data_IF_148910045299
#
_entry.id   IF_148910045299
#
_cell.length_a   1.000
_cell.length_b   1.000
_cell.length_c   1.000
_cell.angle_alpha   90.00
_cell.angle_beta   90.00
_cell.angle_gamma   90.00
#
_symmetry.space_group_name_H-M   'P 1'
#
loop_
_entity.id
_entity.type
_entity.pdbx_description
1 polymer ?
#
# COMPACT_ATOMS: atom_id res chain seq x y z
N UNK A 1 -16.95 13.46 -10.47
CA UNK A 1 -15.81 12.07 -10.46
C UNK A 1 -14.65 11.95 -9.45
N UNK A 2 -14.08 11.27 -9.02
CA UNK A 2 -13.32 10.89 -8.03
C UNK A 2 -12.15 10.44 -8.94
N UNK A 3 -10.32 11.52 -8.93
CA UNK A 3 -9.71 10.62 -9.61
C UNK A 3 -9.06 9.62 -9.08
N UNK A 4 -7.93 9.30 -9.58
CA UNK A 4 -7.24 8.16 -9.01
C UNK A 4 -6.17 8.41 -7.48
N UNK A 5 -6.09 9.73 -8.19
CA UNK A 5 -5.20 10.22 -6.59
C UNK A 5 -6.27 10.74 -5.55
N UNK A 6 -7.53 11.24 -5.42
CA UNK A 6 -8.45 11.15 -5.04
C UNK A 6 -8.97 10.20 -4.20
N UNK A 7 -9.04 8.79 -4.94
CA UNK A 7 -9.44 7.93 -4.33
C UNK A 7 -8.18 7.14 -3.24
N UNK A 8 -6.85 7.32 -3.82
CA UNK A 8 -5.85 6.65 -3.36
C UNK A 8 -5.34 7.32 -2.02
N UNK A 9 -6.17 8.98 -1.64
CA UNK A 9 -5.74 9.80 -0.51
C UNK A 9 -6.80 9.94 0.08
N UNK A 10 -7.88 10.10 -0.48
CA UNK A 10 -9.19 10.14 0.35
C UNK A 10 -9.28 9.63 1.86
N UNK A 11 -9.63 10.17 2.77
CA UNK A 11 -9.58 9.08 4.08
C UNK A 11 -11.02 8.02 3.90
N UNK A 12 -10.47 7.29 4.68
CA UNK A 12 -11.78 6.71 4.32
C UNK A 12 -13.48 6.59 4.65
N UNK A 13 -14.81 6.07 3.94
CA UNK A 13 -15.77 6.79 4.24
C UNK A 13 -16.28 5.85 5.47
N UNK A 14 -17.53 6.33 5.75
CA UNK A 14 -18.11 6.01 7.09
C UNK A 14 -18.28 3.75 6.73
N UNK A 15 -18.78 4.07 5.25
CA UNK A 15 -19.24 2.48 5.14
C UNK A 15 -17.76 2.03 4.89
N UNK A 16 -16.43 2.61 4.77
CA UNK A 16 -15.52 1.39 4.38
C UNK A 16 -14.83 1.45 5.78
N UNK A 17 -15.23 2.36 6.92
CA UNK A 17 -14.54 1.96 8.05
C UNK A 17 -14.74 1.43 9.08
N UNK A 18 -16.47 1.46 8.98
CA UNK A 18 -17.24 0.51 10.00
C UNK A 18 -17.67 -0.67 9.40
N UNK A 19 -18.12 -1.03 7.89
CA UNK A 19 -18.44 -1.86 7.22
C UNK A 19 -17.84 -2.92 6.78
N UNK A 20 -16.65 -2.26 5.86
CA UNK A 20 -15.73 -3.09 5.06
C UNK A 20 -14.51 -3.46 5.98
N UNK A 21 -14.53 -2.43 6.24
CA UNK A 21 -12.43 -2.56 7.45
C UNK A 21 -12.94 -3.91 8.70
N UNK A 22 -13.59 -3.63 9.26
CA UNK A 22 -14.02 -4.96 10.18
C UNK A 22 -13.96 -6.32 9.67
N UNK A 23 -14.96 -6.32 8.45
CA UNK A 23 -14.63 -7.52 7.82
C UNK A 23 -13.32 -8.06 6.85
N UNK A 24 -12.52 -6.95 6.65
CA UNK A 24 -11.26 -7.17 5.89
C UNK A 24 -10.31 -7.70 6.89
N UNK A 25 -10.15 -7.34 8.21
CA UNK A 25 -9.69 -7.58 9.69
C UNK A 25 -10.07 -8.72 9.35
N UNK A 26 -11.31 -9.24 9.79
CA UNK A 26 -11.51 -10.88 10.37
C UNK A 26 -11.16 -11.66 9.46
N UNK A 27 -11.13 -11.75 7.77
CA UNK A 27 -10.83 -12.30 6.99
C UNK A 27 -9.22 -12.17 6.94
N UNK A 28 -8.35 -11.30 6.70
CA UNK A 28 -6.91 -11.34 7.00
C UNK A 28 -6.44 -12.13 8.21
N UNK A 29 -7.16 -11.74 9.63
CA UNK A 29 -6.71 -12.25 10.86
C UNK A 29 -6.74 -13.87 10.61
N UNK A 30 -7.17 -15.14 9.35
CA UNK A 30 -6.79 -16.38 9.06
C UNK A 30 -5.67 -16.35 8.43
N UNK A 31 -5.08 -15.39 7.57
CA UNK A 31 -3.98 -15.72 6.67
C UNK A 31 -2.56 -15.69 7.30
N UNK A 32 -2.81 -16.47 8.32
CA UNK A 32 -1.05 -16.54 8.84
C UNK A 32 -0.25 -17.63 8.31
N UNK A 33 0.47 -17.07 7.63
CA UNK A 33 2.09 -17.36 6.75
C UNK A 33 1.99 -17.25 5.59
N UNK A 34 3.12 -17.23 5.27
CA UNK A 34 3.34 -16.64 3.50
C UNK A 34 2.41 -17.61 2.70
N UNK A 35 2.33 -18.88 3.00
CA UNK A 35 1.22 -19.70 1.81
C UNK A 35 -0.35 -19.19 2.00
N UNK A 36 -0.68 -18.25 2.85
CA UNK A 36 -1.84 -18.04 3.29
C UNK A 36 -2.04 -16.74 2.44
N UNK A 37 -1.16 -16.01 1.70
CA UNK A 37 -0.91 -14.88 1.25
C UNK A 37 -2.21 -14.15 -0.04
N UNK A 38 -2.64 -13.90 -0.25
CA UNK A 38 -4.11 -13.32 -0.10
C UNK A 38 -3.67 -11.77 -1.36
N UNK A 39 -4.02 -12.04 -2.46
CA UNK A 39 -4.01 -10.86 -3.39
C UNK A 39 -5.08 -9.54 -2.95
N UNK A 40 -4.82 -8.03 -2.96
CA UNK A 40 -5.54 -7.31 -3.26
C UNK A 40 -7.13 -7.78 -4.13
N UNK A 41 -6.92 -7.86 -5.20
CA UNK A 41 -7.53 -8.52 -6.13
C UNK A 41 -8.63 -9.56 -5.93
N UNK A 42 -8.06 -10.37 -5.32
CA UNK A 42 -9.27 -11.21 -4.74
C UNK A 42 -9.83 -10.89 -3.37
N UNK A 43 -9.15 -10.40 -2.98
CA UNK A 43 -10.13 -10.00 -1.78
C UNK A 43 -11.37 -8.82 -2.28
N UNK A 44 -10.69 -8.05 -3.45
CA UNK A 44 -12.41 -7.31 -3.93
C UNK A 44 -13.04 -8.29 -4.72
N UNK A 45 -12.78 -9.55 -5.09
CA UNK A 45 -13.68 -10.68 -5.41
C UNK A 45 -14.43 -11.00 -4.67
N UNK A 46 -13.88 -11.34 -3.53
CA UNK A 46 -14.39 -11.77 -2.73
C UNK A 46 -15.69 -10.89 -1.91
N UNK A 47 -15.30 -9.65 -1.79
CA UNK A 47 -16.33 -9.05 -1.43
C UNK A 47 -17.55 -8.27 -2.48
N UNK A 48 -17.30 -8.32 -3.70
CA UNK A 48 -18.06 -8.11 -4.31
C UNK A 48 -18.95 -9.05 -4.84
N UNK A 49 -18.43 -10.54 -4.57
CA UNK A 49 -19.18 -11.51 -4.62
C UNK A 49 -20.47 -11.71 -3.62
N UNK A 50 -19.82 -10.67 -2.38
CA UNK A 50 -21.21 -11.03 -0.96
C UNK A 50 -21.93 -9.61 -1.61
N UNK A 51 -22.04 -9.08 -2.09
CA UNK A 51 -22.73 -7.32 -2.38
C UNK A 51 -22.22 -6.70 -1.24
N UNK A 52 -20.87 -6.78 -1.64
CA UNK A 52 -19.95 -5.36 -0.46
C UNK A 52 -19.18 -4.69 -2.18
N UNK A 53 -19.66 -3.22 -2.37
CA UNK A 53 -19.09 -2.56 -3.21
C UNK A 53 -17.57 -2.51 -2.81
N UNK A 54 -16.63 -2.20 -3.55
CA UNK A 54 -15.14 -1.58 -3.60
C UNK A 54 -14.44 -2.36 -4.72
N UNK A 55 -13.68 -0.64 -4.95
CA UNK A 55 -12.62 -0.87 -6.28
C UNK A 55 -11.18 -1.26 -5.12
N UNK A 56 -10.15 -1.62 -6.22
CA UNK A 56 -8.80 -2.15 -5.33
C UNK A 56 -8.25 -0.89 -5.25
N UNK A 57 -8.45 0.22 -5.41
CA UNK A 57 -7.77 1.39 -5.26
C UNK A 57 -8.37 1.77 -3.77
N UNK A 58 -9.48 1.41 -3.19
CA UNK A 58 -10.24 1.82 -2.23
C UNK A 58 -9.68 0.85 -1.03
N UNK A 59 -9.54 -0.61 -1.57
CA UNK A 59 -9.21 -1.92 -0.90
C UNK A 59 -7.71 -1.82 -0.18
N UNK A 60 -6.87 -0.99 -1.26
CA UNK A 60 -5.53 -0.34 -0.77
C UNK A 60 -5.49 0.41 0.43
N UNK A 61 -6.03 1.11 0.48
CA UNK A 61 -6.50 2.19 1.64
C UNK A 61 -7.24 1.81 2.48
N UNK A 62 -7.70 0.81 2.44
CA UNK A 62 -8.09 0.16 3.99
C UNK A 62 -6.76 -0.20 4.44
N UNK A 63 -6.58 -1.29 3.93
CA UNK A 63 -5.35 -1.90 3.79
C UNK A 63 -4.49 -1.16 4.39
N UNK A 64 -3.94 -0.16 3.92
CA UNK A 64 -2.64 0.54 4.65
C UNK A 64 -3.24 1.46 6.03
N UNK A 65 -4.62 1.87 6.25
CA UNK A 65 -5.01 2.27 7.44
C UNK A 65 -4.86 1.12 8.74
N UNK A 66 -5.37 -0.06 8.38
CA UNK A 66 -5.37 -1.13 9.11
C UNK A 66 -3.91 -1.44 9.52
N UNK A 67 -3.12 -1.41 8.63
CA UNK A 67 -1.43 -1.53 9.08
C UNK A 67 -0.95 -0.47 9.53
N UNK A 68 -1.21 0.71 9.57
CA UNK A 68 -0.66 2.05 9.73
C UNK A 68 -1.43 2.10 11.64
N UNK A 69 -2.31 1.99 11.37
CA UNK A 69 -2.99 1.88 13.10
C UNK A 69 -2.78 0.75 13.89
N UNK A 70 -2.17 -0.05 13.43
CA UNK A 70 -1.82 -1.49 14.28
C UNK A 70 -3.47 -2.12 15.02
N UNK A 71 -4.34 -2.26 13.57
CA UNK A 71 -5.66 -2.74 13.65
C UNK A 71 -5.78 -4.66 13.37
N UNK A 72 -4.38 -5.02 12.56
CA UNK A 72 -4.43 -6.14 12.68
C UNK A 72 -2.84 -6.34 12.40
N UNK A 73 -1.90 -6.65 13.94
CA UNK A 73 -0.20 -6.48 13.67
C UNK A 73 0.62 -7.47 12.81
N UNK A 74 1.22 -7.06 12.39
CA UNK A 74 2.48 -7.55 11.25
C UNK A 74 1.91 -8.32 10.39
N UNK A 75 0.72 -7.63 10.11
CA UNK A 75 -0.18 -7.68 8.04
C UNK A 75 0.97 -7.10 7.63
N UNK A 76 1.99 -8.20 6.47
CA UNK A 76 2.60 -7.78 5.64
C UNK A 76 2.16 -7.98 3.80
N UNK A 77 2.54 -7.19 2.99
CA UNK A 77 1.97 -6.41 2.04
C UNK A 77 3.65 -6.90 0.89
N UNK A 78 3.04 -8.11 0.29
CA UNK A 78 4.17 -8.64 -0.82
C UNK A 78 3.59 -8.65 -2.42
N UNK A 79 4.12 -9.20 -3.17
CA UNK A 79 3.50 -9.42 -4.50
C UNK A 79 2.43 -10.32 -4.83
N UNK A 80 2.77 -11.48 -3.62
CA UNK A 80 1.71 -12.39 -3.98
C UNK A 80 0.42 -12.21 -3.02
N UNK A 81 0.35 -11.27 -2.11
CA UNK A 81 -0.66 -10.47 -1.58
C UNK A 81 -0.44 -10.22 0.24
N UNK A 82 -1.51 -10.00 0.91
CA UNK A 82 -1.19 -9.85 1.98
C UNK A 82 -1.65 -11.35 3.12
N UNK A 83 -0.93 -11.25 4.06
CA UNK A 83 -0.77 -11.87 5.30
C UNK A 83 -0.54 -11.81 6.42
N UNK A 84 -0.59 -12.39 7.72
CA UNK A 84 -0.16 -11.93 9.23
C UNK A 84 1.19 -12.95 9.09
N UNK A 85 2.15 -12.20 9.42
CA UNK A 85 3.56 -13.07 9.78
C UNK A 85 3.51 -13.60 11.03
N UNK A 86 3.99 -15.00 10.98
CA UNK A 86 4.33 -15.47 12.40
C UNK A 86 6.24 -15.93 12.89
N UNK A 87 6.52 -15.81 11.38
CA UNK A 87 8.57 -16.16 11.53
C UNK A 87 8.59 -14.63 11.82
N UNK A 88 9.80 -14.77 13.07
CA UNK A 88 10.91 -13.48 12.68
C UNK A 88 11.91 -12.98 11.99
N UNK A 89 12.38 -13.93 11.87
CA UNK A 89 13.26 -14.04 10.32
C UNK A 89 12.71 -13.16 9.08
N UNK A 90 11.45 -13.87 8.72
CA UNK A 90 10.54 -12.79 8.26
C UNK A 90 9.99 -11.75 8.21
N UNK A 91 9.64 -11.50 9.13
CA UNK A 91 9.13 -10.09 9.83
C UNK A 91 11.16 -9.06 9.95
N UNK A 92 11.79 -9.44 9.83
CA UNK A 92 12.97 -8.63 9.88
C UNK A 92 13.33 -8.46 8.65
N UNK A 93 13.42 -9.42 7.73
CA UNK A 93 13.61 -9.27 6.09
C UNK A 93 12.71 -8.20 5.53
N UNK A 94 11.63 -8.22 6.22
CA UNK A 94 9.91 -7.04 5.42
C UNK A 94 10.93 -5.62 6.14
N UNK A 95 10.95 -5.94 7.71
CA UNK A 95 11.49 -4.31 7.62
C UNK A 95 12.49 -3.61 6.92
N UNK A 96 13.94 -4.71 7.08
CA UNK A 96 14.77 -4.25 6.19
C UNK A 96 14.36 -4.28 4.53
N UNK A 97 13.87 -4.28 4.27
CA UNK A 97 13.28 -4.06 2.70
C UNK A 97 12.66 -3.03 2.68
N UNK A 98 11.99 -2.59 3.85
CA UNK A 98 11.26 -1.38 3.39
C UNK A 98 12.05 -0.07 3.99
N UNK A 99 13.72 -0.79 5.16
CA UNK A 99 14.13 0.34 5.00
C UNK A 99 14.80 0.86 3.80
N UNK A 100 15.69 -0.62 3.25
CA UNK A 100 16.35 -0.19 1.73
C UNK A 100 15.10 0.80 0.91
N UNK A 101 14.31 0.67 0.62
CA UNK A 101 13.03 0.68 -0.09
C UNK A 101 13.10 2.55 0.16
N UNK A 102 13.30 2.95 1.62
CA UNK A 102 13.13 4.54 2.01
C UNK A 102 14.33 5.00 1.54
N UNK A 103 15.22 4.32 2.23
CA UNK A 103 16.71 5.04 1.14
C UNK A 103 16.93 5.12 0.19
N UNK A 104 16.49 4.29 -1.35
CA UNK A 104 16.24 4.54 -2.32
C UNK A 104 15.67 5.84 -2.47
N UNK A 105 14.67 6.06 -2.06
CA UNK A 105 13.60 6.78 -2.61
C UNK A 105 14.22 8.33 -2.14
N UNK A 106 14.95 8.64 -0.70
CA UNK A 106 15.71 9.19 -0.08
C UNK A 106 16.52 10.04 -1.02
N UNK A 107 17.51 8.70 -1.70
CA UNK A 107 18.63 9.42 -2.46
C UNK A 107 17.96 9.79 -3.25
N UNK A 108 17.10 9.60 -4.51
CA UNK A 108 16.29 10.42 -5.27
C UNK A 108 16.20 11.72 -4.81
N UNK A 109 15.40 11.87 -4.02
CA UNK A 109 15.07 12.93 -3.27
C UNK A 109 16.05 13.90 -3.33
N UNK A 110 17.19 13.40 -2.57
CA UNK A 110 18.07 14.21 -2.48
C UNK A 110 18.60 15.05 -3.75
N UNK A 111 18.63 14.00 -4.67
CA UNK A 111 18.99 14.11 -5.97
C UNK A 111 18.25 15.20 -7.02
N UNK A 112 16.99 15.40 -6.63
CA UNK A 112 16.37 15.83 -7.57
C UNK A 112 16.24 17.21 -7.07
N UNK A 113 16.77 17.13 -5.62
CA UNK A 113 16.68 18.84 -4.88
C UNK A 113 17.66 19.68 -5.18
N UNK A 114 18.92 18.63 -5.55
CA UNK A 114 20.15 19.08 -5.63
C UNK A 114 19.93 19.57 -7.04
N UNK A 115 19.65 18.91 -7.92
CA UNK A 115 19.46 19.27 -9.18
C UNK A 115 18.39 20.69 -9.37
N UNK A 116 17.53 20.49 -8.78
CA UNK A 116 16.60 21.80 -8.76
C UNK A 116 17.32 23.39 -7.85
N UNK A 117 18.03 23.08 -7.05
CA UNK A 117 18.61 24.13 -6.74
C UNK A 117 19.69 24.57 -7.62
N UNK A 118 20.15 23.50 -8.35
CA UNK A 118 21.57 24.25 -9.47
C UNK A 118 21.14 24.00 -10.39
N UNK A 119 20.11 24.29 -10.85
CA UNK A 119 19.44 24.75 -12.13
C UNK A 119 20.02 25.53 -12.81
N UNK A 120 20.31 25.66 -14.26
CA UNK A 120 20.82 26.97 -15.13
C UNK A 120 19.43 28.02 -15.52
N UNK A 121 20.00 29.04 -15.33
CA UNK A 121 18.69 30.32 -15.96
C UNK A 121 18.76 29.89 -17.08
N UNK A 122 19.33 29.31 -17.82
CA UNK A 122 19.87 29.28 -19.52
C UNK A 122 19.02 28.42 -20.25
N UNK A 123 18.72 28.90 -21.92
CA UNK A 123 18.49 28.24 -22.41
C UNK A 123 18.81 26.32 -22.84
N UNK A 124 18.00 25.48 -22.38
CA UNK A 124 18.27 24.26 -22.84
C UNK A 124 18.95 23.90 -24.22
N UNK A 125 19.06 22.79 -24.57
CA UNK A 125 19.49 22.35 -25.89
C UNK A 125 18.43 21.62 -26.20
N UNK A 126 17.13 21.60 -27.43
CA UNK A 126 16.74 21.00 -28.13
C UNK A 126 17.03 19.66 -28.03
N UNK A 127 15.79 18.68 -27.76
CA UNK A 127 16.13 17.32 -28.03
C UNK A 127 15.17 16.81 -27.79
N UNK A 128 14.65 16.37 -28.98
CA UNK A 128 13.11 15.50 -29.39
C UNK A 128 13.40 14.33 -29.21
N UNK A 129 12.58 13.70 -27.88
CA UNK A 129 12.71 12.03 -27.24
C UNK A 129 11.23 11.57 -27.99
#
# INVERSE_FOLDING_TARGET
>A
MITNFDSHTQELNEYEEKILQPIVIKGLSTKIGKSKAITNKKICEVLTSKDYEITDTRLRKIIHNIRANDLLPLLIATSRGYYVSNDEEEIRDYIKSLSERINSINFIKQSIQRQYNNRPNENQTNLEL
#
